data_IF_210082121820
#
_entry.id   IF_210082121820
#
_cell.length_a   1.000
_cell.length_b   1.000
_cell.length_c   1.000
_cell.angle_alpha   90.00
_cell.angle_beta   90.00
_cell.angle_gamma   90.00
#
_symmetry.space_group_name_H-M   'P 1'
#
loop_
_entity.id
_entity.type
_entity.pdbx_description
1 polymer ?
#
# COMPACT_ATOMS: atom_id res chain seq x y z
N UNK A 1 1.91 -30.33 -18.77
CA UNK A 1 2.30 -29.33 -18.08
C UNK A 1 3.64 -29.84 -17.33
N UNK A 2 5.10 -28.94 -17.45
CA UNK A 2 6.06 -29.36 -17.23
C UNK A 2 6.61 -29.26 -15.52
N UNK A 3 7.37 -30.52 -14.88
CA UNK A 3 7.18 -30.31 -13.24
C UNK A 3 7.79 -28.63 -13.16
N UNK A 4 7.56 -27.71 -13.92
CA UNK A 4 8.75 -26.54 -13.55
C UNK A 4 7.16 -25.45 -12.96
N UNK A 5 7.08 -25.59 -12.20
CA UNK A 5 6.14 -24.75 -11.16
C UNK A 5 6.75 -22.67 -11.12
N UNK A 6 5.66 -22.41 -11.44
CA UNK A 6 5.84 -21.05 -10.79
C UNK A 6 6.78 -20.53 -10.01
N UNK A 7 7.68 -19.71 -9.93
CA UNK A 7 8.95 -19.42 -8.74
C UNK A 7 9.03 -17.84 -8.67
N UNK A 8 9.86 -17.45 -7.04
CA UNK A 8 9.57 -15.89 -7.60
C UNK A 8 10.61 -15.47 -7.01
N UNK A 9 11.66 -15.13 -8.11
CA UNK A 9 12.95 -14.88 -8.21
C UNK A 9 13.94 -14.03 -7.51
N UNK A 10 12.94 -12.52 -7.24
CA UNK A 10 13.30 -11.31 -6.66
C UNK A 10 12.05 -10.90 -5.67
N UNK A 11 12.62 -9.92 -5.06
CA UNK A 11 11.81 -8.94 -4.36
C UNK A 11 12.64 -7.61 -3.73
N UNK A 12 11.75 -6.65 -3.39
CA UNK A 12 11.62 -5.79 -2.59
C UNK A 12 10.67 -4.87 -2.27
N UNK A 13 10.61 -4.02 -0.92
CA UNK A 13 9.64 -2.73 -0.90
C UNK A 13 10.04 -2.20 0.13
N UNK A 14 10.16 -0.56 0.18
CA UNK A 14 10.00 0.64 0.53
C UNK A 14 9.88 0.56 2.20
N UNK A 15 10.63 1.04 2.95
CA UNK A 15 10.47 1.26 4.32
C UNK A 15 8.78 1.48 4.61
N UNK A 16 8.59 0.80 6.13
CA UNK A 16 7.03 1.43 6.36
C UNK A 16 7.26 2.55 7.65
N UNK A 17 6.30 3.74 7.22
CA UNK A 17 6.40 5.01 8.09
C UNK A 17 5.17 5.00 8.39
N UNK A 18 5.67 5.22 10.06
CA UNK A 18 4.09 5.21 10.45
C UNK A 18 3.58 6.57 10.40
N UNK A 19 2.75 7.04 10.79
CA UNK A 19 1.57 8.10 10.88
C UNK A 19 1.73 9.11 12.30
N UNK A 20 2.05 10.19 11.40
CA UNK A 20 2.87 11.09 12.49
C UNK A 20 2.36 12.47 13.04
N UNK A 21 0.91 12.51 12.47
CA UNK A 21 -0.38 13.20 12.26
C UNK A 21 -1.17 13.02 13.59
N UNK A 22 -0.83 13.81 14.94
CA UNK A 22 -1.41 13.29 15.52
C UNK A 22 -2.60 13.48 16.13
N UNK A 23 -3.33 12.72 17.21
CA UNK A 23 -4.42 12.95 17.86
C UNK A 23 -4.70 14.11 18.46
N UNK A 24 -4.10 15.05 18.61
CA UNK A 24 -3.83 16.37 19.02
C UNK A 24 -3.61 17.58 18.17
N UNK A 25 -3.76 17.01 16.58
CA UNK A 25 -2.93 18.17 15.70
C UNK A 25 -1.48 19.25 15.88
N UNK A 26 -0.47 18.51 16.89
CA UNK A 26 0.51 18.61 16.84
C UNK A 26 1.42 18.40 16.33
N UNK A 27 1.39 17.42 15.15
CA UNK A 27 2.39 17.44 14.24
C UNK A 27 2.60 17.40 13.13
N UNK A 28 3.25 17.20 11.78
CA UNK A 28 3.19 17.11 10.21
C UNK A 28 2.10 16.19 10.09
N UNK A 29 0.88 16.38 9.31
CA UNK A 29 0.49 15.44 8.53
C UNK A 29 1.23 14.59 8.18
N UNK A 30 0.74 13.02 8.38
CA UNK A 30 0.84 12.29 7.41
C UNK A 30 2.33 11.57 8.00
N UNK A 31 2.82 10.94 7.55
CA UNK A 31 4.01 9.81 7.78
C UNK A 31 4.97 10.13 7.18
N UNK A 32 6.66 9.59 7.31
CA UNK A 32 7.42 10.29 6.90
C UNK A 32 7.60 10.29 5.13
N UNK A 33 6.80 9.42 4.62
CA UNK A 33 6.84 9.23 3.02
C UNK A 33 5.56 9.73 2.75
N UNK A 34 5.15 10.39 3.16
CA UNK A 34 3.73 11.15 3.15
C UNK A 34 3.84 11.81 1.70
N UNK A 35 4.82 12.80 1.07
CA UNK A 35 5.15 13.68 -0.06
C UNK A 35 5.37 13.02 -0.73
N UNK A 36 5.60 11.09 -1.10
CA UNK A 36 6.05 10.84 -1.91
C UNK A 36 4.78 9.63 -2.61
N UNK A 37 4.23 9.58 -3.73
CA UNK A 37 2.91 9.06 -4.77
C UNK A 37 2.94 8.18 -4.31
N UNK A 38 1.73 7.20 -4.36
CA UNK A 38 1.83 5.76 -4.37
C UNK A 38 2.40 4.76 -5.30
N UNK A 39 2.34 5.49 -6.44
CA UNK A 39 2.86 5.54 -8.11
C UNK A 39 4.45 4.98 -7.92
N UNK A 40 4.65 6.34 -7.29
CA UNK A 40 6.22 6.68 -7.03
C UNK A 40 6.55 5.44 -6.12
N UNK A 41 6.02 5.19 -4.64
CA UNK A 41 6.28 4.20 -3.84
C UNK A 41 6.83 2.78 -4.40
N UNK A 42 5.39 2.26 -5.47
CA UNK A 42 5.07 1.08 -6.66
C UNK A 42 6.42 1.05 -7.04
N UNK A 43 7.34 2.47 -8.16
CA UNK A 43 8.24 2.17 -9.22
C UNK A 43 9.25 2.01 -8.20
N UNK A 44 9.75 2.68 -7.30
CA UNK A 44 10.94 1.98 -6.53
C UNK A 44 11.22 0.36 -6.19
N UNK A 45 9.95 0.29 -5.64
CA UNK A 45 10.20 -1.63 -5.29
C UNK A 45 10.23 -2.12 -6.58
N UNK A 46 9.35 -1.82 -7.83
CA UNK A 46 9.34 -2.44 -8.49
C UNK A 46 11.10 -2.59 -9.25
N UNK A 47 11.50 -1.24 -9.65
CA UNK A 47 12.90 -1.08 -9.92
C UNK A 47 14.01 -1.97 -9.38
N UNK A 48 13.78 -2.26 -7.84
CA UNK A 48 14.91 -2.37 -7.14
C UNK A 48 14.35 -4.24 -7.00
N UNK A 49 13.05 -4.48 -7.23
CA UNK A 49 13.28 -5.99 -7.59
C UNK A 49 13.35 -6.86 -8.44
N UNK A 50 13.68 -6.03 -9.51
CA UNK A 50 13.89 -5.91 -10.82
C UNK A 50 15.60 -6.16 -11.21
N UNK A 51 16.23 -5.63 -10.44
CA UNK A 51 17.63 -5.13 -10.33
C UNK A 51 18.07 -6.44 -9.45
N UNK A 52 17.59 -6.53 -7.99
CA UNK A 52 17.70 -7.64 -7.64
C UNK A 52 18.03 -9.08 -8.20
N UNK A 53 16.49 -9.37 -9.09
CA UNK A 53 16.33 -10.59 -10.13
C UNK A 53 17.17 -10.49 -11.02
N UNK A 54 17.98 -10.01 -11.16
CA UNK A 54 18.91 -9.30 -12.40
C UNK A 54 18.05 -10.02 -14.30
N UNK A 55 16.49 -9.09 -13.55
CA UNK A 55 15.72 -9.27 -14.73
C UNK A 55 15.83 -7.62 -15.81
N UNK A 56 15.92 -7.62 -16.81
CA UNK A 56 15.90 -6.48 -17.87
C UNK A 56 14.30 -6.30 -18.06
N UNK A 57 13.82 -4.87 -17.59
CA UNK A 57 12.46 -4.56 -17.24
C UNK A 57 11.61 -4.61 -18.91
N UNK A 58 12.57 -5.14 -20.00
CA UNK A 58 12.16 -5.26 -21.36
C UNK A 58 11.35 -7.06 -21.46
N UNK A 59 12.05 -7.80 -20.35
CA UNK A 59 11.33 -9.34 -20.29
C UNK A 59 10.34 -9.15 -19.53
N UNK A 60 9.66 -8.13 -18.83
CA UNK A 60 8.12 -8.50 -18.34
C UNK A 60 7.37 -8.45 -19.07
N UNK A 61 6.11 -9.85 -19.56
CA UNK A 61 5.20 -9.65 -19.85
C UNK A 61 4.07 -9.26 -19.05
N UNK A 62 4.09 -8.97 -17.80
CA UNK A 62 2.77 -8.29 -17.17
C UNK A 62 3.30 -7.40 -16.23
N UNK A 63 2.52 -6.74 -15.71
CA UNK A 63 2.51 -5.86 -14.30
C UNK A 63 1.35 -6.31 -13.22
N UNK A 64 0.87 -6.78 -12.20
CA UNK A 64 0.20 -6.66 -11.26
C UNK A 64 -0.05 -5.86 -10.38
N UNK A 65 -0.54 -4.94 -10.32
CA UNK A 65 -0.16 -4.22 -8.46
C UNK A 65 -0.99 -4.10 -7.86
N UNK A 66 -1.59 -4.50 -6.71
CA UNK A 66 -2.74 -4.02 -5.44
C UNK A 66 -2.69 -2.40 -5.06
N UNK A 67 -4.07 -2.02 -5.40
CA UNK A 67 -3.77 -0.71 -4.64
C UNK A 67 -5.16 -0.83 -3.85
N UNK A 68 -5.57 -0.42 -2.50
CA UNK A 68 -6.44 -0.38 -1.97
C UNK A 68 -7.51 0.71 -2.17
N UNK A 69 -6.90 1.82 -1.96
CA UNK A 69 -7.20 3.25 -1.46
C UNK A 69 -6.82 4.49 -2.49
N UNK A 70 -7.66 4.78 -3.59
CA UNK A 70 -7.04 5.49 -4.85
C UNK A 70 -7.19 6.97 -4.06
N UNK A 71 -5.48 7.57 -4.25
CA UNK A 71 -5.24 8.77 -3.35
C UNK A 71 -5.12 9.69 -4.14
N UNK A 72 -5.31 9.81 -5.25
CA UNK A 72 -4.74 10.96 -6.25
C UNK A 72 -5.51 10.71 -7.91
N UNK A 73 -5.72 11.18 -8.74
CA UNK A 73 -6.66 11.26 -10.22
C UNK A 73 -5.80 10.18 -10.56
N UNK A 74 -4.31 10.21 -10.86
CA UNK A 74 -3.22 9.78 -11.76
C UNK A 74 -3.70 7.74 -10.62
N UNK A 75 -4.00 7.76 -9.27
CA UNK A 75 -4.54 6.47 -8.96
C UNK A 75 -5.00 5.31 -9.27
N UNK A 76 -5.79 6.13 -10.42
CA UNK A 76 -6.69 4.90 -11.40
C UNK A 76 -6.22 4.55 -12.29
N UNK A 77 -4.76 4.70 -12.31
CA UNK A 77 -4.04 4.22 -13.82
C UNK A 77 -2.70 3.56 -12.94
N UNK A 78 -2.91 2.75 -11.75
CA UNK A 78 -1.65 2.91 -10.53
C UNK A 78 -0.79 1.90 -11.13
N UNK A 79 -0.98 0.87 -11.40
CA UNK A 79 -0.41 -0.12 -12.12
C UNK A 79 0.77 0.33 -12.99
N UNK A 80 -0.10 1.21 -14.08
CA UNK A 80 0.60 1.58 -15.17
C UNK A 80 1.50 2.40 -15.20
N UNK A 81 0.97 3.45 -13.92
CA UNK A 81 2.04 4.72 -13.39
C UNK A 81 3.17 4.24 -13.15
N UNK A 82 3.21 3.32 -11.92
CA UNK A 82 4.20 2.66 -11.53
C UNK A 82 5.25 2.03 -12.28
N UNK A 83 4.66 0.97 -13.39
CA UNK A 83 5.25 0.44 -14.13
C UNK A 83 6.53 1.36 -14.85
N UNK A 84 5.44 1.96 -15.91
CA UNK A 84 6.42 2.89 -16.53
C UNK A 84 7.04 3.81 -15.98
N UNK A 85 6.98 4.22 -14.33
CA UNK A 85 7.98 5.19 -13.77
C UNK A 85 9.29 4.05 -13.53
N UNK A 86 9.03 2.90 -13.50
CA UNK A 86 10.30 1.60 -13.37
C UNK A 86 10.50 1.54 -14.30
N UNK A 87 10.40 2.24 -15.89
CA UNK A 87 11.64 1.71 -17.04
C UNK A 87 10.60 0.28 -17.64
N UNK A 88 9.55 -0.26 -17.68
CA UNK A 88 8.97 -1.43 -18.16
C UNK A 88 8.42 -0.73 -19.23
N UNK A 89 8.28 -1.47 -20.96
CA UNK A 89 7.60 -0.57 -21.90
C UNK A 89 6.38 -0.40 -21.91
N UNK A 90 6.12 0.51 -22.35
CA UNK A 90 5.10 0.84 -22.49
C UNK A 90 3.55 -0.36 -23.44
N UNK A 91 4.16 -1.26 -24.01
CA UNK A 91 3.75 -2.10 -24.47
C UNK A 91 2.77 -3.28 -23.43
N UNK A 92 3.92 -3.46 -22.47
CA UNK A 92 3.58 -4.31 -21.21
C UNK A 92 2.55 -4.12 -21.06
N UNK A 93 1.39 -4.73 -20.50
CA UNK A 93 -0.12 -4.66 -19.98
C UNK A 93 0.50 -5.01 -18.70
N UNK A 94 -0.78 -3.29 -17.76
CA UNK A 94 -0.50 -3.33 -16.42
C UNK A 94 -1.80 -3.52 -15.98
N UNK A 95 -2.35 -4.72 -14.78
CA UNK A 95 -3.33 -4.12 -14.24
C UNK A 95 -3.53 -4.17 -12.71
N UNK A 96 -3.94 -2.91 -12.44
CA UNK A 96 -4.24 -2.70 -11.04
C UNK A 96 -5.43 -3.15 -10.45
N UNK A 97 -5.26 -4.17 -9.45
CA UNK A 97 -6.54 -5.00 -8.75
C UNK A 97 -6.52 -4.20 -6.71
N UNK A 98 -7.82 -4.82 -6.86
CA UNK A 98 -8.51 -4.29 -5.43
C UNK A 98 -8.83 -5.89 -4.82
N UNK A 99 -8.31 -6.17 -3.82
CA UNK A 99 -8.62 -7.04 -3.24
C UNK A 99 -8.86 -6.72 -1.13
N UNK A 100 -8.84 -5.10 -1.33
CA UNK A 100 -8.29 -4.22 0.02
C UNK A 100 -7.27 -4.93 0.91
N UNK A 101 -6.86 -5.12 1.86
CA UNK A 101 -6.08 -5.52 2.72
C UNK A 101 -5.25 -6.74 2.03
N UNK A 102 -5.55 -7.98 1.16
CA UNK A 102 -5.09 -8.94 0.49
C UNK A 102 -4.75 -8.54 -0.87
N UNK A 103 -4.39 -7.15 -1.55
CA UNK A 103 -3.90 -6.74 -3.14
C UNK A 103 -3.15 -7.43 -3.08
N UNK A 104 -1.82 -7.14 -2.01
CA UNK A 104 -0.70 -7.51 -2.61
C UNK A 104 -0.17 -8.84 -2.56
N UNK A 105 -1.24 -9.97 -1.71
CA UNK A 105 -0.97 -11.40 -1.62
C UNK A 105 -1.88 -11.69 -2.92
N UNK A 106 -2.83 -10.77 -3.66
CA UNK A 106 -3.67 -11.15 -4.71
C UNK A 106 -3.00 -11.38 -5.92
N UNK A 107 -1.95 -9.98 -6.05
CA UNK A 107 -1.41 -10.00 -7.27
C UNK A 107 -0.29 -11.23 -7.41
N UNK A 108 0.11 -11.66 -6.54
CA UNK A 108 1.11 -12.77 -6.51
C UNK A 108 0.50 -13.74 -7.28
N UNK A 109 -0.80 -14.17 -7.03
CA UNK A 109 -1.58 -15.10 -7.11
C UNK A 109 -2.24 -15.37 -8.57
N UNK A 110 -2.41 -13.39 -8.93
CA UNK A 110 -2.99 -13.60 -10.46
C UNK A 110 -1.83 -14.00 -11.16
N UNK A 111 -0.71 -13.38 -10.98
CA UNK A 111 0.77 -13.25 -11.44
C UNK A 111 0.95 -14.92 -11.88
N UNK A 112 1.34 -15.07 -10.52
CA UNK A 112 0.96 -16.78 -11.19
C UNK A 112 0.28 -17.82 -12.15
N UNK A 113 -0.83 -17.15 -11.60
CA UNK A 113 -2.34 -17.97 -13.11
C UNK A 113 -1.96 -17.24 -14.61
N UNK A 114 -1.43 -16.22 -14.84
CA UNK A 114 -1.26 -15.87 -15.93
C UNK A 114 -0.18 -16.83 -16.43
N UNK A 115 1.00 -17.21 -15.21
CA UNK A 115 2.02 -18.15 -15.68
C UNK A 115 1.77 -19.43 -16.46
N UNK A 116 0.80 -19.93 -14.98
CA UNK A 116 0.36 -21.04 -15.78
C UNK A 116 -0.04 -21.72 -16.72
N UNK A 117 -1.00 -20.37 -17.05
CA UNK A 117 -1.87 -20.34 -18.57
C UNK A 117 -1.33 -20.05 -19.57
N UNK A 118 0.09 -19.60 -19.84
CA UNK A 118 1.19 -19.83 -20.62
C UNK A 118 0.81 -18.30 -21.58
N UNK A 119 -0.02 -17.51 -20.52
CA UNK A 119 -0.62 -15.72 -20.86
C UNK A 119 0.84 -15.03 -20.69
N UNK A 120 2.01 -15.45 -20.02
CA UNK A 120 3.53 -14.66 -19.33
C UNK A 120 4.24 -15.50 -19.05
N UNK A 121 5.57 -15.22 -19.45
CA UNK A 121 6.62 -15.76 -18.34
C UNK A 121 7.33 -14.77 -17.19
N UNK A 122 6.95 -13.89 -17.18
CA UNK A 122 7.55 -12.95 -16.38
C UNK A 122 6.67 -12.19 -15.83
N UNK A 123 6.25 -11.92 -14.81
CA UNK A 123 4.82 -11.24 -14.14
C UNK A 123 5.75 -10.01 -12.92
N UNK A 124 5.74 -8.67 -13.06
CA UNK A 124 5.70 -8.59 -11.59
C UNK A 124 4.83 -7.88 -10.90
N UNK A 125 4.34 -8.94 -9.79
CA UNK A 125 3.30 -8.99 -8.78
C UNK A 125 3.99 -7.70 -7.44
N UNK A 126 3.01 -7.14 -6.93
CA UNK A 126 3.26 -6.43 -5.61
C UNK A 126 1.88 -5.78 -5.18
N UNK A 127 2.51 -4.80 -4.68
CA UNK A 127 0.84 -3.72 -4.22
C UNK A 127 1.75 -2.55 -3.73
N UNK A 128 1.16 -1.14 -3.36
CA UNK A 128 1.36 -0.39 -3.51
C UNK A 128 0.11 0.96 -2.23
N UNK A 129 0.68 2.04 -1.80
CA UNK A 129 -0.41 2.15 -0.69
C UNK A 129 0.36 3.67 -0.22
N UNK A 130 -0.40 4.48 0.30
CA UNK A 130 0.01 5.77 0.34
C UNK A 130 -1.48 6.60 1.11
N UNK A 131 -1.44 6.03 2.51
CA UNK A 131 -3.19 6.52 3.00
C UNK A 131 -2.91 7.84 3.49
N UNK A 132 -1.96 8.42 3.46
CA UNK A 132 -1.42 9.49 4.57
C UNK A 132 -1.45 10.77 3.32
N UNK A 133 -2.14 10.29 1.97
CA UNK A 133 -2.37 10.92 0.99
C UNK A 133 -4.20 10.67 0.40
N UNK A 134 -4.62 10.39 1.27
CA UNK A 134 -6.53 10.18 0.89
C UNK A 134 -6.93 11.21 1.48
N UNK A 135 -7.75 11.34 0.29
CA UNK A 135 -8.70 12.52 0.13
C UNK A 135 -9.66 13.13 0.77
N UNK A 136 -10.32 14.03 1.90
CA UNK A 136 -12.04 13.87 1.71
C UNK A 136 -12.85 14.12 0.48
N UNK A 137 -13.75 13.52 0.48
CA UNK A 137 -14.70 13.66 -0.49
C UNK A 137 -15.65 14.48 -0.10
N UNK A 138 -16.87 14.83 -1.48
CA UNK A 138 -17.92 15.94 -0.99
C UNK A 138 -18.95 14.78 -1.78
N UNK A 139 -20.12 14.66 -1.55
CA UNK A 139 -20.49 13.67 -1.66
C UNK A 139 -22.24 14.38 -2.44
N UNK A 140 -22.98 13.97 -3.80
CA UNK A 140 -24.03 15.03 -4.41
C UNK A 140 -23.67 16.11 -5.19
N UNK A 141 -22.32 16.55 -4.84
CA UNK A 141 -22.20 17.34 -5.42
C UNK A 141 -21.64 17.59 -7.23
N UNK A 142 -21.96 16.13 -7.95
CA UNK A 142 -22.13 15.92 -9.31
C UNK A 142 -23.34 16.22 -10.14
N UNK A 143 -24.32 16.29 -9.44
CA UNK A 143 -25.73 17.15 -9.88
C UNK A 143 -25.94 18.68 -9.66
N UNK A 144 -25.14 18.98 -8.62
CA UNK A 144 -25.10 20.56 -8.31
C UNK A 144 -23.90 21.42 -8.93
N UNK A 145 -23.21 20.82 -9.67
CA UNK A 145 -22.08 21.62 -10.34
C UNK A 145 -22.13 21.19 -12.00
N UNK A 146 -21.41 22.31 -12.83
CA UNK A 146 -21.58 22.25 -14.14
C UNK A 146 -20.31 20.82 -14.48
N UNK A 147 -20.06 19.56 -14.75
CA UNK A 147 -18.82 19.09 -14.92
C UNK A 147 -18.04 19.67 -15.58
N UNK A 148 -16.82 19.27 -14.63
CA UNK A 148 -15.41 19.62 -14.76
C UNK A 148 -14.96 20.59 -14.08
N UNK A 149 -16.71 21.41 -13.39
CA UNK A 149 -16.03 22.94 -12.50
C UNK A 149 -15.79 22.41 -10.74
N UNK A 150 -14.78 22.93 -10.56
CA UNK A 150 -14.48 23.19 -8.78
C UNK A 150 -16.20 23.74 -8.16
N UNK A 151 -15.71 23.46 -6.86
CA UNK A 151 -17.49 24.04 -6.23
C UNK A 151 -16.97 25.60 -6.03
N UNK A 152 -17.74 26.46 -6.58
CA UNK A 152 -17.51 27.79 -5.91
C UNK A 152 -17.47 28.07 -4.35
N UNK A 153 -16.08 29.07 -4.51
CA UNK A 153 -15.51 29.50 -3.06
C UNK A 153 -16.54 29.89 -2.02
N UNK A 154 -16.56 29.19 -1.19
CA UNK A 154 -17.90 29.64 0.02
C UNK A 154 -18.79 28.58 0.11
N UNK A 155 -19.22 27.54 -0.92
CA UNK A 155 -19.90 26.52 -1.05
C UNK A 155 -20.46 25.34 -0.69
N UNK A 156 -18.96 25.11 0.06
CA UNK A 156 -18.29 23.59 1.49
C UNK A 156 -18.89 24.16 2.59
N UNK A 157 -20.19 22.84 2.85
CA UNK A 157 -20.14 23.48 4.03
C UNK A 157 -19.26 21.74 4.78
N UNK A 158 -18.65 22.24 5.71
CA UNK A 158 -18.21 21.17 6.53
C UNK A 158 -18.50 20.04 6.79
N UNK A 159 -20.13 19.83 7.37
CA UNK A 159 -20.95 18.66 7.55
C UNK A 159 -21.18 17.72 6.43
N UNK A 160 -20.46 18.08 5.09
CA UNK A 160 -21.20 17.23 3.88
C UNK A 160 -19.66 17.12 3.24
N UNK A 161 -18.26 17.27 4.13
CA UNK A 161 -17.16 16.41 3.60
C UNK A 161 -16.98 14.87 4.75
N UNK A 162 -16.35 14.31 4.02
CA UNK A 162 -16.50 12.86 4.17
C UNK A 162 -14.89 12.60 4.26
N UNK A 163 -14.30 11.90 5.51
CA UNK A 163 -12.69 11.58 5.38
C UNK A 163 -12.40 10.55 4.68
N UNK A 164 -12.41 10.00 4.14
CA UNK A 164 -12.17 9.04 2.53
C UNK A 164 -11.51 7.53 2.89
N UNK A 165 -10.95 8.15 3.99
CA UNK A 165 -9.79 7.13 4.64
C UNK A 165 -10.71 6.24 5.61
N UNK A 166 -11.39 7.11 6.78
CA UNK A 166 -12.31 6.28 6.88
C UNK A 166 -13.70 5.39 6.71
N UNK A 167 -14.22 6.39 5.96
CA UNK A 167 -15.43 6.09 5.07
C UNK A 167 -15.24 4.71 4.76
N UNK A 168 -14.09 4.48 3.98
CA UNK A 168 -13.26 3.15 2.86
C UNK A 168 -12.83 1.97 4.14
N UNK A 169 -13.22 2.20 5.47
CA UNK A 169 -12.65 1.33 6.52
C UNK A 169 -13.84 0.49 7.10
N UNK A 170 -14.85 1.42 7.05
CA UNK A 170 -15.99 0.89 7.90
C UNK A 170 -16.46 -0.34 6.68
N UNK A 171 -17.03 -1.22 7.15
CA UNK A 171 -17.69 -2.67 6.23
C UNK A 171 -19.09 -2.44 6.69
N UNK A 172 -19.75 -1.99 5.60
CA UNK A 172 -21.31 -1.38 4.98
C UNK A 172 -21.57 -2.77 5.75
N UNK A 173 -21.33 -3.81 5.41
CA UNK A 173 -22.34 -4.78 5.57
C UNK A 173 -22.64 -5.31 7.20
N UNK A 174 -21.41 -4.75 7.96
CA UNK A 174 -21.91 -5.17 9.36
C UNK A 174 -21.36 -4.14 10.49
N UNK A 175 -21.41 -2.83 9.52
CA UNK A 175 -21.29 -1.69 10.03
C UNK A 175 -20.39 -1.54 11.41
N UNK A 176 -19.28 -1.54 10.52
CA UNK A 176 -17.90 -1.57 11.67
C UNK A 176 -17.00 -1.96 11.08
N UNK A 177 -15.78 -0.84 12.10
CA UNK A 177 -14.37 -1.16 11.26
C UNK A 177 -13.93 -2.41 11.71
N UNK A 178 -12.56 -2.52 10.86
CA UNK A 178 -11.86 -3.36 11.31
C UNK A 178 -11.56 -3.74 12.62
N UNK A 179 -11.11 -3.30 13.56
CA UNK A 179 -11.06 -3.42 14.84
C UNK A 179 -11.99 -4.10 15.71
N UNK A 180 -13.36 -3.21 15.16
CA UNK A 180 -14.10 -3.55 16.02
C UNK A 180 -14.57 -5.38 15.53
N UNK A 181 -14.39 -5.77 14.18
CA UNK A 181 -14.33 -6.92 13.82
C UNK A 181 -13.44 -8.19 14.46
N UNK A 182 -12.27 -7.40 14.53
CA UNK A 182 -11.41 -8.48 15.16
C UNK A 182 -12.10 -8.62 16.87
N UNK A 183 -11.97 -7.48 17.51
CA UNK A 183 -12.87 -7.61 19.02
C UNK A 183 -13.80 -8.32 19.18
N UNK A 184 -14.73 -8.31 18.11
CA UNK A 184 -16.22 -9.34 18.03
C UNK A 184 -15.62 -10.93 17.71
N UNK A 185 -14.58 -10.84 16.88
CA UNK A 185 -13.68 -12.37 17.08
C UNK A 185 -12.92 -12.85 17.86
N UNK A 186 -12.19 -11.98 18.58
CA UNK A 186 -11.73 -12.71 19.58
C UNK A 186 -12.97 -12.96 20.75
N UNK A 187 -13.65 -12.12 21.08
CA UNK A 187 -14.48 -12.53 22.10
C UNK A 187 -15.44 -13.61 21.89
N UNK A 188 -15.47 -14.12 21.05
CA UNK A 188 -16.61 -15.45 19.97
C UNK A 188 -15.36 -16.53 20.10
N UNK A 189 -13.89 -16.63 19.77
CA UNK A 189 -13.03 -17.65 19.59
C UNK A 189 -12.55 -17.39 20.93
N UNK A 190 -12.27 -17.03 21.87
CA UNK A 190 -11.86 -16.98 23.79
C UNK A 190 -10.71 -16.51 24.02
N UNK A 191 -10.42 -15.31 22.97
CA UNK A 191 -8.51 -14.96 22.77
C UNK A 191 -9.03 -13.44 24.00
N UNK A 192 -8.32 -13.63 25.41
CA UNK A 192 -8.04 -12.47 25.97
C UNK A 192 -7.18 -11.32 25.90
N UNK A 193 -7.63 -10.39 26.35
CA UNK A 193 -6.81 -9.28 26.16
C UNK A 193 -5.42 -9.38 26.47
N UNK A 194 -4.87 -10.06 27.46
CA UNK A 194 -3.23 -10.23 28.02
C UNK A 194 -3.14 -11.68 26.82
N UNK A 195 -3.05 -11.97 26.05
CA UNK A 195 -2.74 -13.11 25.06
C UNK A 195 -2.88 -12.23 23.86
N UNK A 196 -3.51 -11.15 23.35
CA UNK A 196 -3.12 -9.87 22.16
C UNK A 196 -2.55 -9.26 22.86
N UNK A 197 -1.72 -9.12 23.90
CA UNK A 197 -0.80 -7.88 24.46
C UNK A 197 0.63 -8.46 24.13
N UNK A 198 0.65 -9.29 24.81
CA UNK A 198 1.60 -10.39 24.65
C UNK A 198 1.74 -10.83 23.18
N UNK A 199 1.49 -11.37 21.84
CA UNK A 199 1.45 -11.20 20.65
C UNK A 199 1.80 -9.67 20.25
N UNK A 200 1.49 -8.86 20.19
CA UNK A 200 1.80 -7.16 19.80
C UNK A 200 3.53 -7.45 20.65
N UNK A 201 3.52 -7.22 22.00
CA UNK A 201 4.91 -7.31 22.29
C UNK A 201 5.78 -7.85 21.71
N UNK A 202 5.57 -9.42 21.40
CA UNK A 202 6.43 -10.63 20.86
C UNK A 202 6.86 -9.92 19.68
N UNK A 203 5.67 -9.47 18.67
CA UNK A 203 6.04 -9.10 17.42
C UNK A 203 6.94 -7.87 17.10
N UNK A 204 6.36 -6.52 17.98
CA UNK A 204 7.80 -5.55 18.64
C UNK A 204 9.10 -6.35 18.66
N UNK A 205 9.13 -7.31 19.26
CA UNK A 205 10.42 -7.55 19.71
C UNK A 205 11.35 -8.42 18.55
N UNK A 206 10.54 -9.15 18.01
CA UNK A 206 10.98 -9.63 16.60
C UNK A 206 11.19 -9.19 15.61
N UNK A 207 10.75 -7.44 15.40
CA UNK A 207 10.86 -6.84 14.56
C UNK A 207 12.12 -6.00 15.03
N UNK A 208 12.60 -5.77 15.95
CA UNK A 208 13.60 -5.29 16.62
C UNK A 208 15.06 -5.65 16.27
N UNK A 209 14.45 -7.16 16.53
CA UNK A 209 15.60 -8.06 16.41
C UNK A 209 16.02 -8.28 15.33
N UNK A 210 15.01 -8.16 14.00
CA UNK A 210 15.24 -8.18 12.85
C UNK A 210 15.92 -7.07 12.14
N UNK A 211 15.95 -5.78 12.51
CA UNK A 211 16.65 -4.62 11.95
C UNK A 211 18.01 -4.79 12.59
N UNK A 212 18.43 -4.90 14.10
CA UNK A 212 19.61 -4.70 14.88
C UNK A 212 20.27 -6.20 13.96
N UNK A 213 19.94 -7.80 13.41
CA UNK A 213 20.79 -8.30 13.03
C UNK A 213 20.41 -8.12 11.23
N UNK A 214 20.26 -6.98 10.59
CA UNK A 214 20.18 -6.73 9.39
C UNK A 214 19.58 -7.38 8.41
N UNK A 215 18.53 -8.56 8.91
CA UNK A 215 17.26 -9.39 8.27
C UNK A 215 17.19 -8.53 6.97
N UNK A 216 16.24 -7.48 6.86
CA UNK A 216 16.02 -6.59 6.51
C UNK A 216 16.87 -6.08 5.12
N UNK A 217 17.63 -5.90 5.61
CA UNK A 217 19.08 -5.17 4.37
C UNK A 217 18.46 -5.30 3.17
N UNK A 218 18.33 -7.05 2.74
CA UNK A 218 18.14 -7.65 1.67
C UNK A 218 16.77 -7.76 0.82
N UNK A 219 15.73 -6.67 1.70
CA UNK A 219 14.34 -6.47 1.25
C UNK A 219 13.83 -5.20 1.24
N UNK A 220 14.02 -4.09 2.03
CA UNK A 220 13.77 -2.70 2.00
C UNK A 220 14.92 -1.72 1.21
N UNK A 221 14.28 -0.86 0.02
CA UNK A 221 15.06 0.00 -0.50
C UNK A 221 15.19 1.46 0.07
N UNK A 222 16.45 1.90 -0.25
CA UNK A 222 16.02 3.28 0.19
C UNK A 222 14.95 4.25 -0.21
N UNK A 223 14.69 5.58 0.21
CA UNK A 223 13.43 6.18 -0.61
C UNK A 223 14.08 7.64 -0.25
N UNK A 224 14.23 8.32 -1.71
CA UNK A 224 14.63 9.79 -1.04
C UNK A 224 13.58 10.54 -1.39
N UNK A 225 13.20 11.37 -0.51
CA UNK A 225 12.22 12.43 -0.53
C UNK A 225 12.75 14.06 -1.12
N UNK A 226 11.67 14.39 -1.46
CA UNK A 226 12.45 16.44 -1.81
C UNK A 226 12.97 16.69 -0.89
N UNK A 227 12.80 16.21 0.54
CA UNK A 227 13.56 16.97 1.68
C UNK A 227 14.89 16.96 1.79
N UNK A 228 15.61 15.51 0.57
CA UNK A 228 16.80 15.27 0.52
C UNK A 228 16.97 14.35 2.27
N UNK A 229 15.99 14.02 2.14
CA UNK A 229 16.04 12.53 3.48
C UNK A 229 16.18 11.63 3.14
N UNK A 230 17.09 10.60 3.24
CA UNK A 230 17.02 9.24 3.09
C UNK A 230 16.39 8.11 4.21
N UNK A 231 15.23 7.99 3.67
CA UNK A 231 14.46 6.97 4.19
C UNK A 231 14.82 5.32 4.01
N UNK A 232 15.87 4.79 4.81
CA UNK A 232 16.14 3.00 4.69
C UNK A 232 15.38 2.17 5.89
N UNK A 233 14.95 2.78 6.65
CA UNK A 233 14.33 1.92 8.40
C UNK A 233 12.99 2.22 8.46
N UNK A 234 12.48 0.93 8.48
CA UNK A 234 11.10 0.69 9.23
C UNK A 234 11.00 1.67 11.15
N UNK A 235 10.37 2.79 10.88
CA UNK A 235 10.07 2.99 12.04
C UNK A 235 9.06 3.10 12.83
N UNK A 236 9.35 1.79 13.50
CA UNK A 236 8.70 1.57 14.97
C UNK A 236 8.62 2.63 16.14
N UNK A 237 7.12 2.77 16.60
CA UNK A 237 7.01 3.88 17.27
C UNK A 237 7.44 3.15 19.05
N UNK A 238 8.71 2.74 18.98
CA UNK A 238 9.24 2.34 20.07
C UNK A 238 9.64 3.00 20.96
N UNK A 239 8.42 3.95 21.67
CA UNK A 239 8.53 4.77 22.95
C UNK A 239 6.96 5.14 23.40
N UNK A 240 5.73 4.42 23.18
CA UNK A 240 4.73 4.65 23.41
C UNK A 240 3.87 3.42 24.01
N UNK A 241 4.32 1.81 24.77
CA UNK A 241 3.34 1.25 25.40
C UNK A 241 2.91 2.01 26.55
N UNK A 242 1.62 2.22 26.40
CA UNK A 242 0.86 2.57 27.56
C UNK A 242 -0.38 1.44 27.39
#
# INVERSE_FOLDING_TARGET
>A
MGEDGVVIVGGARTPFCEWLGGKRGDGEAGGRLASVSTEELGSIAIRAALERAETDPSSVDHVVMGHALQTSGQAIYGARHAGLNAGIPQEVPMLTLNRLCGSGAQSIVTGAQMIMLGEAEVVVSGGMENLSQAPHVLRGERHSHKLGRPPQEGYMLPKDMEDYFFTNLIDNTCDSFMAQTSDRLCHRVGVVREQADEFAALSHARTERSIDSGLFENEVVTVQTSDAVSYTHLTLPTKRIV
#
